data_IF_961944489076
#
_entry.id   IF_961944489076
#
_cell.length_a   1.000
_cell.length_b   1.000
_cell.length_c   1.000
_cell.angle_alpha   90.00
_cell.angle_beta   90.00
_cell.angle_gamma   90.00
#
_symmetry.space_group_name_H-M   'P 1'
#
loop_
_entity.id
_entity.type
_entity.pdbx_description
1 polymer ?
#
# COMPACT_ATOMS: atom_id res chain seq x y z
N UNK A 1 -17.57 -12.72 17.86
CA UNK A 1 -18.20 -11.95 17.61
C UNK A 1 -17.20 -11.58 15.94
N UNK A 2 -18.01 -11.40 14.91
CA UNK A 2 -17.12 -11.84 13.30
C UNK A 2 -17.82 -10.08 13.12
N UNK A 3 -16.25 -9.31 12.64
CA UNK A 3 -16.82 -8.08 11.78
C UNK A 3 -16.16 -8.47 10.60
N UNK A 4 -17.08 -7.82 9.40
CA UNK A 4 -16.64 -7.81 7.98
C UNK A 4 -16.44 -6.41 7.51
N UNK A 5 -15.54 -6.33 7.15
CA UNK A 5 -15.31 -5.01 6.58
C UNK A 5 -14.61 -4.76 5.42
N UNK A 6 -16.13 -4.34 4.10
CA UNK A 6 -15.62 -4.03 2.56
C UNK A 6 -14.71 -3.05 2.81
N UNK A 7 -14.19 -2.99 2.09
CA UNK A 7 -12.95 -2.04 1.26
C UNK A 7 -12.98 -1.70 -0.57
N UNK A 8 -13.00 -0.76 -0.94
CA UNK A 8 -12.72 -0.94 -2.52
C UNK A 8 -11.07 0.40 -2.44
N UNK A 9 -10.67 -0.21 -3.83
CA UNK A 9 -9.14 0.43 -4.30
C UNK A 9 -9.78 1.16 -5.53
N UNK A 10 -9.15 2.47 -5.80
CA UNK A 10 -9.59 2.99 -6.73
C UNK A 10 -11.16 3.57 -7.44
N UNK A 11 -11.20 4.27 -8.42
CA UNK A 11 -12.45 4.49 -8.75
C UNK A 11 -12.86 5.71 -7.94
N UNK A 12 -13.91 6.47 -8.11
CA UNK A 12 -15.15 7.32 -7.37
C UNK A 12 -15.99 7.06 -6.16
N UNK A 13 -14.93 7.19 -5.27
CA UNK A 13 -15.19 7.02 -3.79
C UNK A 13 -17.03 7.38 -3.46
N UNK A 14 -17.02 8.04 -3.93
CA UNK A 14 -18.51 8.89 -4.61
C UNK A 14 -20.02 8.35 -4.77
N UNK A 15 -19.33 7.23 -5.40
CA UNK A 15 -20.33 6.16 -6.17
C UNK A 15 -20.55 5.13 -5.40
N UNK A 16 -21.83 5.27 -4.96
CA UNK A 16 -22.14 4.28 -3.92
C UNK A 16 -22.12 2.88 -4.88
N UNK A 17 -23.34 2.83 -6.18
CA UNK A 17 -23.43 1.32 -7.10
C UNK A 17 -22.31 1.18 -7.25
N UNK A 18 -22.15 -0.15 -7.00
CA UNK A 18 -20.77 -1.13 -7.06
C UNK A 18 -20.46 -1.51 -8.48
N UNK A 19 -21.83 -1.65 -9.46
CA UNK A 19 -21.82 -1.70 -10.97
C UNK A 19 -21.47 -0.43 -11.83
N UNK A 20 -21.73 0.63 -11.51
CA UNK A 20 -21.34 2.38 -11.15
C UNK A 20 -20.06 2.34 -10.86
N UNK A 21 -19.20 2.50 -9.89
CA UNK A 21 -17.71 2.40 -9.06
C UNK A 21 -17.30 1.59 -10.13
N UNK A 22 -17.15 0.28 -10.54
CA UNK A 22 -16.24 -0.40 -11.28
C UNK A 22 -15.90 -0.34 -12.72
N UNK A 23 -17.06 0.93 -12.98
CA UNK A 23 -17.02 1.36 -14.51
C UNK A 23 -15.75 2.76 -14.25
N UNK A 24 -15.18 3.48 -13.20
CA UNK A 24 -14.99 4.25 -12.58
C UNK A 24 -13.32 4.10 -12.67
N UNK A 25 -13.00 3.06 -12.47
CA UNK A 25 -11.92 2.71 -12.01
C UNK A 25 -10.82 2.80 -12.91
N UNK A 26 -10.88 2.41 -14.33
CA UNK A 26 -10.25 2.47 -15.22
C UNK A 26 -9.74 4.35 -15.54
N UNK A 27 -10.48 5.07 -15.07
CA UNK A 27 -10.01 6.26 -15.04
C UNK A 27 -9.36 7.11 -13.35
N UNK A 28 -9.18 6.18 -12.59
CA UNK A 28 -8.85 6.27 -11.32
C UNK A 28 -8.42 5.13 -11.04
N UNK A 29 -7.41 4.22 -11.36
CA UNK A 29 -6.94 2.76 -10.92
C UNK A 29 -6.16 3.28 -9.78
N UNK A 30 -6.55 2.61 -8.83
CA UNK A 30 -5.15 2.46 -7.66
C UNK A 30 -4.45 0.89 -7.34
N UNK A 31 -3.30 0.63 -6.44
CA UNK A 31 -2.85 -0.44 -6.13
C UNK A 31 -3.40 -1.74 -5.79
N UNK A 32 -3.89 -2.50 -6.08
CA UNK A 32 -4.56 -4.20 -5.48
C UNK A 32 -3.84 -5.15 -5.00
N UNK A 33 -2.70 -5.22 -5.62
CA UNK A 33 -1.75 -5.92 -5.05
C UNK A 33 -0.30 -5.60 -5.80
N UNK A 34 0.55 -6.19 -4.62
CA UNK A 34 1.97 -5.75 -4.93
C UNK A 34 3.12 -6.22 -4.07
N UNK A 35 3.96 -6.53 -4.52
CA UNK A 35 4.84 -6.94 -3.39
C UNK A 35 6.03 -5.87 -3.23
N UNK A 36 6.73 -6.25 -1.87
CA UNK A 36 7.79 -5.29 -1.07
C UNK A 36 9.10 -5.66 -1.60
N UNK A 37 10.03 -4.84 -1.29
CA UNK A 37 11.49 -5.05 -1.18
C UNK A 37 11.47 -4.05 -0.31
N UNK A 38 12.81 -4.28 0.63
CA UNK A 38 13.37 -3.05 1.76
C UNK A 38 13.79 -1.96 1.26
N UNK A 39 13.38 -1.02 1.97
CA UNK A 39 14.11 0.35 1.38
C UNK A 39 15.29 0.30 1.43
N UNK A 40 16.13 -0.11 2.39
CA UNK A 40 17.49 -0.71 2.68
C UNK A 40 18.50 -1.06 2.14
N UNK A 41 17.52 -2.35 1.12
CA UNK A 41 18.71 -2.92 -0.23
C UNK A 41 18.76 -1.61 -1.78
N UNK A 42 17.94 -0.44 -1.58
CA UNK A 42 17.94 0.64 -2.41
C UNK A 42 19.56 1.66 -2.04
N UNK A 43 19.76 1.24 -1.01
CA UNK A 43 20.94 1.62 -0.39
C UNK A 43 22.37 0.90 -0.07
N UNK A 44 21.98 0.01 -0.84
CA UNK A 44 23.71 -1.22 -0.62
C UNK A 44 24.96 -0.63 -1.29
N UNK A 45 25.83 -0.66 -0.17
CA UNK A 45 26.86 0.08 -0.35
C UNK A 45 27.32 1.68 0.04
N UNK A 46 26.07 2.00 0.41
CA UNK A 46 26.38 3.63 1.00
C UNK A 46 26.28 3.12 2.46
N UNK A 47 27.18 3.85 3.04
CA UNK A 47 27.86 4.12 3.79
C UNK A 47 26.45 5.06 5.06
N UNK A 48 26.50 4.29 6.46
CA UNK A 48 25.11 4.44 7.46
C UNK A 48 23.86 3.54 7.16
N UNK A 49 23.59 2.97 5.96
CA UNK A 49 22.44 1.75 5.80
C UNK A 49 22.16 1.10 7.30
N UNK A 50 23.16 0.85 7.86
CA UNK A 50 23.15 0.02 9.18
C UNK A 50 21.99 0.53 10.67
N UNK A 51 22.11 2.10 10.29
CA UNK A 51 21.03 3.40 11.19
C UNK A 51 20.16 2.82 10.52
N UNK A 52 19.84 3.39 9.49
CA UNK A 52 18.29 3.11 8.46
C UNK A 52 18.08 1.51 8.97
N UNK A 53 18.59 0.54 8.59
CA UNK A 53 18.24 -0.78 9.12
C UNK A 53 17.86 -0.91 10.31
N UNK A 54 18.52 -0.28 11.92
CA UNK A 54 17.99 -0.35 13.16
C UNK A 54 16.96 0.66 13.52
N UNK A 55 16.70 1.85 12.92
CA UNK A 55 15.95 2.29 13.09
C UNK A 55 14.21 1.91 12.48
N UNK A 56 14.28 0.88 11.23
CA UNK A 56 13.37 0.67 10.84
C UNK A 56 13.01 -0.28 12.01
N UNK A 57 13.98 -1.20 12.69
CA UNK A 57 13.56 -2.65 13.12
C UNK A 57 13.09 -2.14 14.63
N UNK A 58 13.27 -0.77 15.17
CA UNK A 58 12.90 -0.03 16.47
C UNK A 58 12.04 0.46 16.22
N UNK A 59 11.25 0.98 14.80
CA UNK A 59 9.63 1.29 14.29
C UNK A 59 8.73 0.24 14.26
N UNK A 60 9.02 -1.02 14.12
CA UNK A 60 8.35 -2.50 13.89
C UNK A 60 8.11 -2.74 15.73
N UNK A 61 9.28 -2.86 16.11
CA UNK A 61 8.90 -3.37 17.42
C UNK A 61 7.63 -2.33 18.32
#
# INVERSE_FOLDING_TARGET
DVTVILRRRGGDDLIQSHTHWAKTVRFAPDVVDMTFCPISSLLDGIPGKDHLVRAIDLYLE
#
